data_IF_013810681541
#
_entry.id   IF_013810681541
#
_cell.length_a   1.000
_cell.length_b   1.000
_cell.length_c   1.000
_cell.angle_alpha   90.00
_cell.angle_beta   90.00
_cell.angle_gamma   90.00
#
_symmetry.space_group_name_H-M   'P 1'
#
loop_
_entity.id
_entity.type
_entity.pdbx_description
1 polymer ?
#
# COMPACT_ATOMS: atom_id res chain seq x y z
N UNK A 1 3.81 12.68 -15.13
CA UNK A 1 4.77 11.99 -14.72
C UNK A 1 5.05 10.72 -13.75
N UNK A 2 5.12 10.13 -13.94
CA UNK A 2 5.20 9.16 -12.75
C UNK A 2 6.31 9.09 -12.03
N UNK A 3 6.04 9.19 -10.80
CA UNK A 3 6.79 10.14 -9.57
C UNK A 3 6.63 8.63 -8.58
N UNK A 4 8.05 8.28 -8.20
CA UNK A 4 8.21 6.93 -7.09
C UNK A 4 8.92 6.40 -7.38
N UNK A 5 9.18 5.40 -6.95
CA UNK A 5 8.67 4.30 -5.10
C UNK A 5 8.78 5.86 -3.98
N UNK A 6 7.52 6.39 -3.32
CA UNK A 6 8.01 6.94 -2.07
C UNK A 6 7.14 6.50 -1.44
N UNK A 7 7.33 6.62 -0.07
CA UNK A 7 6.15 7.00 1.13
C UNK A 7 5.36 8.04 1.18
N UNK A 8 4.06 7.43 1.15
CA UNK A 8 2.80 8.48 1.07
C UNK A 8 2.75 9.42 2.22
N UNK A 9 2.80 10.71 2.22
CA UNK A 9 2.34 11.25 3.05
C UNK A 9 0.98 11.65 3.61
N UNK A 10 1.07 11.64 4.99
CA UNK A 10 -0.47 12.12 5.45
C UNK A 10 -1.76 12.32 4.56
N UNK A 11 -1.44 14.21 4.36
CA UNK A 11 -2.71 14.90 3.11
C UNK A 11 -2.34 13.13 1.97
N UNK A 12 -2.13 12.10 1.67
CA UNK A 12 -2.50 11.95 0.38
C UNK A 12 -2.68 10.51 1.29
N UNK A 13 -3.46 9.76 2.51
CA UNK A 13 -3.76 8.60 2.83
C UNK A 13 -5.00 8.43 2.23
N UNK A 14 -5.93 9.88 2.40
CA UNK A 14 -7.47 9.41 2.11
C UNK A 14 -7.33 9.12 0.48
N UNK A 15 -6.32 9.34 -0.85
CA UNK A 15 -6.31 9.28 -1.67
C UNK A 15 -5.61 8.02 -2.49
N UNK A 16 -5.00 7.68 -1.17
CA UNK A 16 -4.30 6.15 -1.06
C UNK A 16 -5.50 5.00 -0.99
N UNK A 17 -6.75 5.27 0.09
CA UNK A 17 -7.48 4.42 0.32
C UNK A 17 -8.01 4.55 -0.66
N UNK A 18 -8.37 5.76 -1.53
CA UNK A 18 -9.35 5.60 -2.87
C UNK A 18 -8.70 4.99 -3.97
N UNK A 19 -7.71 4.93 -3.96
CA UNK A 19 -6.96 3.82 -4.79
C UNK A 19 -7.30 2.48 -4.60
N UNK A 20 -7.01 2.18 -3.42
CA UNK A 20 -6.68 0.50 -2.81
C UNK A 20 -8.52 0.32 -2.80
N UNK A 21 -9.56 1.07 -3.05
CA UNK A 21 -10.87 0.69 -2.56
C UNK A 21 -11.22 0.66 -4.43
N UNK A 22 -10.42 1.42 -5.56
CA UNK A 22 -11.28 1.19 -6.77
C UNK A 22 -10.70 -0.37 -7.23
N UNK A 23 -9.51 -0.59 -6.30
CA UNK A 23 -9.23 -1.52 -7.23
C UNK A 23 -10.21 -2.87 -6.67
N UNK A 24 -10.08 -3.08 -5.13
CA UNK A 24 -10.42 -4.58 -4.28
C UNK A 24 -11.99 -4.29 -3.97
N UNK A 25 -12.40 -3.04 -4.03
CA UNK A 25 -13.90 -2.81 -3.66
C UNK A 25 -14.85 -2.38 -5.01
N UNK A 26 -14.16 -2.76 -6.29
CA UNK A 26 -15.31 -2.08 -7.27
C UNK A 26 -15.69 -3.26 -7.39
N UNK A 27 -16.46 -4.05 -7.51
CA UNK A 27 -17.35 -5.01 -6.95
C UNK A 27 -18.45 -5.73 -5.94
N UNK A 28 -18.11 -5.13 -4.76
CA UNK A 28 -18.62 -5.40 -3.31
C UNK A 28 -17.98 -4.18 -2.93
N UNK A 29 -19.07 -4.25 -1.69
CA UNK A 29 -19.22 -2.92 -0.99
C UNK A 29 -18.16 -3.49 0.20
N UNK A 30 -17.59 -1.78 0.87
CA UNK A 30 -16.73 -1.93 1.68
C UNK A 30 -15.50 -1.28 1.47
N UNK A 31 -14.65 -0.32 2.72
CA UNK A 31 -13.77 0.47 2.79
C UNK A 31 -12.79 -0.32 3.39
N UNK A 32 -11.21 -0.17 2.13
CA UNK A 32 -10.04 -0.61 2.94
C UNK A 32 -9.76 -0.29 3.91
N UNK A 33 -9.52 1.67 3.86
CA UNK A 33 -9.31 2.29 5.12
C UNK A 33 -9.94 1.62 6.54
N UNK A 34 -11.57 1.19 6.46
CA UNK A 34 -12.12 0.75 7.50
C UNK A 34 -12.00 -0.75 8.19
N UNK A 35 -11.73 -1.46 6.92
CA UNK A 35 -11.58 -2.80 7.10
C UNK A 35 -9.73 -3.53 7.61
N UNK A 36 -8.95 -1.99 7.04
CA UNK A 36 -7.31 -2.39 7.41
C UNK A 36 -6.71 -1.26 8.26
N UNK A 37 -7.32 -0.89 9.23
CA UNK A 37 -7.36 0.13 9.90
C UNK A 37 -5.68 0.59 10.66
N UNK A 38 -5.23 -0.56 11.26
CA UNK A 38 -3.88 -0.99 11.30
C UNK A 38 -2.76 -0.53 9.79
N UNK A 39 -3.22 -0.95 8.73
CA UNK A 39 -2.14 -0.08 6.97
C UNK A 39 -2.68 0.78 6.99
N UNK A 40 -4.31 1.12 7.25
CA UNK A 40 -4.24 2.73 6.48
C UNK A 40 -4.18 3.81 7.91
N UNK A 41 -3.34 3.99 8.59
CA UNK A 41 -3.29 5.08 9.37
C UNK A 41 -2.32 6.21 8.84
N UNK A 42 -2.41 7.36 9.83
CA UNK A 42 -1.75 8.38 9.49
C UNK A 42 -0.02 8.08 10.56
N UNK A 43 0.44 7.15 11.14
CA UNK A 43 1.47 6.66 11.92
C UNK A 43 1.86 5.18 10.96
N UNK A 44 1.48 4.77 9.88
CA UNK A 44 1.67 4.23 9.12
C UNK A 44 2.05 4.69 7.73
N UNK A 45 1.74 5.56 7.37
CA UNK A 45 1.98 6.12 5.96
C UNK A 45 3.30 6.11 5.46
N UNK A 46 4.43 6.09 6.46
CA UNK A 46 5.54 6.06 6.08
C UNK A 46 6.17 4.70 5.39
N UNK A 47 5.24 3.97 5.92
CA UNK A 47 4.87 2.25 4.81
C UNK A 47 4.19 1.59 4.19
N UNK A 48 3.10 3.19 3.65
CA UNK A 48 2.35 3.07 2.64
C UNK A 48 3.51 3.80 1.01
N UNK A 49 4.12 2.65 0.45
CA UNK A 49 4.53 3.00 -0.76
C UNK A 49 3.84 2.99 -1.63
N UNK A 50 3.97 4.58 -2.80
CA UNK A 50 3.16 4.60 -3.64
C UNK A 50 3.95 5.18 -5.15
N UNK A 51 3.30 4.97 -6.51
CA UNK A 51 3.33 5.37 -7.52
C UNK A 51 2.29 6.54 -7.60
N UNK A 52 2.83 8.05 -8.44
CA UNK A 52 2.24 9.10 -8.41
C UNK A 52 1.96 9.21 -10.16
N UNK A 53 1.13 9.85 -10.59
CA UNK A 53 0.82 10.45 -11.54
C UNK A 53 0.37 11.72 -11.34
N UNK A 54 0.77 12.72 -11.81
CA UNK A 54 0.06 14.39 -11.49
C UNK A 54 -0.79 14.55 -9.90
N UNK A 55 0.00 14.09 -9.54
CA UNK A 55 -0.37 14.31 -7.68
C UNK A 55 -1.47 12.81 -6.97
N UNK A 56 -1.73 11.90 -8.04
CA UNK A 56 -2.79 10.76 -8.02
C UNK A 56 -1.91 10.04 -8.00
N UNK A 57 -2.25 9.19 -6.46
CA UNK A 57 -1.97 7.56 -6.24
C UNK A 57 -2.10 6.48 -7.64
N UNK A 58 -1.25 5.77 -8.07
CA UNK A 58 -1.67 5.08 -9.17
C UNK A 58 -1.08 3.36 -9.26
N UNK A 59 -0.30 3.57 -8.06
CA UNK A 59 0.05 1.65 -7.43
C UNK A 59 0.55 2.01 -6.02
N UNK A 60 0.18 1.34 -5.33
CA UNK A 60 0.24 0.89 -3.72
C UNK A 60 1.04 -0.66 -3.61
N UNK A 61 2.13 -0.30 -2.26
CA UNK A 61 1.69 -1.43 -1.45
C UNK A 61 1.86 -0.70 0.04
N UNK A 62 0.95 -1.52 0.85
CA UNK A 62 1.14 -1.27 1.94
C UNK A 62 1.84 -2.28 2.89
N UNK A 63 2.53 -2.21 4.06
CA UNK A 63 2.88 -3.09 4.93
C UNK A 63 3.21 -2.37 6.02
N UNK A 64 3.39 -3.61 6.98
CA UNK A 64 3.25 -3.23 8.75
C UNK A 64 4.38 -4.16 9.53
N UNK A 65 5.35 -3.54 10.74
CA UNK A 65 6.25 -4.44 10.26
C UNK A 65 6.17 -4.96 11.85
N UNK A 66 5.56 -6.35 12.45
CA UNK A 66 5.49 -6.86 14.03
C UNK A 66 5.99 -7.89 13.91
N UNK A 67 6.24 -8.12 15.49
CA UNK A 67 6.56 -9.20 15.92
C UNK A 67 5.40 -10.69 16.09
N UNK A 68 5.71 -11.67 15.58
CA UNK A 68 4.86 -12.66 16.00
C UNK A 68 5.45 -13.66 16.83
N UNK A 69 4.72 -14.95 17.24
CA UNK A 69 4.96 -15.99 17.64
C UNK A 69 4.55 -17.46 17.34
N UNK A 70 5.42 -18.53 16.87
CA UNK A 70 5.83 -19.14 15.94
C UNK A 70 6.29 -20.21 17.03
N UNK A 71 5.51 -21.20 17.23
CA UNK A 71 6.28 -22.80 18.29
C UNK A 71 7.17 -22.40 19.33
N UNK A 72 6.87 -21.24 20.01
CA UNK A 72 8.24 -20.86 21.20
C UNK A 72 9.03 -19.71 20.65
N UNK A 73 8.93 -18.89 19.30
CA UNK A 73 10.19 -18.21 18.96
C UNK A 73 8.89 -16.98 18.37
N UNK A 74 9.98 -15.89 18.77
CA UNK A 74 9.45 -14.33 18.57
C UNK A 74 10.16 -14.20 17.26
N UNK A 75 9.02 -14.01 16.04
CA UNK A 75 9.88 -13.54 14.85
C UNK A 75 8.94 -12.05 14.39
N UNK A 76 10.17 -11.21 13.71
CA UNK A 76 10.49 -9.67 13.22
C UNK A 76 9.96 -10.25 11.78
N UNK A 77 8.56 -10.42 11.40
CA UNK A 77 8.43 -10.02 10.40
C UNK A 77 7.86 -8.81 9.51
N UNK A 78 7.43 -8.45 8.16
CA UNK A 78 6.80 -7.57 7.26
C UNK A 78 5.93 -7.95 6.94
N UNK A 79 4.21 -7.33 7.28
CA UNK A 79 3.04 -8.05 6.83
C UNK A 79 2.78 -7.24 5.87
N UNK A 80 3.07 -7.53 4.12
CA UNK A 80 3.00 -6.69 3.44
C UNK A 80 1.14 -7.20 2.84
N UNK A 81 0.35 -5.96 2.78
CA UNK A 81 -0.77 -5.86 1.74
C UNK A 81 -1.53 -4.96 0.92
N UNK A 82 -2.21 -4.63 0.66
CA UNK A 82 -2.76 -3.89 -0.49
C UNK A 82 -2.20 -3.85 -2.21
N UNK A 83 -1.78 -4.62 -2.39
CA UNK A 83 -0.86 -4.54 -3.27
C UNK A 83 -1.81 -4.36 -4.40
N UNK A 84 -1.08 -2.78 -5.01
CA UNK A 84 -2.34 -2.50 -6.20
C UNK A 84 -2.14 -1.93 -7.25
N UNK A 85 -2.13 -1.58 -8.47
CA UNK A 85 -2.13 -0.76 -9.38
C UNK A 85 -3.34 -0.39 -9.97
N UNK A 86 -3.42 0.74 -10.59
CA UNK A 86 -4.70 1.39 -11.17
C UNK A 86 -4.83 0.42 -12.71
N UNK A 87 -5.72 0.14 -13.40
CA UNK A 87 -6.02 -0.63 -14.40
C UNK A 87 -4.96 -0.24 -15.52
N UNK A 88 -5.15 1.13 -15.57
CA UNK A 88 -4.99 1.84 -16.91
C UNK A 88 -3.31 1.82 -17.01
N UNK A 89 -2.51 1.67 -15.30
CA UNK A 89 -1.05 1.29 -15.40
C UNK A 89 -0.24 0.13 -15.02
N UNK A 90 -0.92 -1.01 -15.56
CA UNK A 90 -0.44 -1.93 -15.01
C UNK A 90 0.03 -2.29 -16.49
N UNK A 91 0.99 -3.54 -16.01
CA UNK A 91 2.13 -4.17 -17.48
C UNK A 91 3.29 -3.09 -17.27
N UNK A 92 3.34 -2.20 -16.50
CA UNK A 92 4.75 -1.17 -16.68
C UNK A 92 5.80 -1.33 -15.55
N UNK A 93 5.60 -2.35 -15.08
CA UNK A 93 6.31 -2.71 -13.49
C UNK A 93 6.31 -2.02 -12.12
N UNK A 94 5.18 -1.50 -11.90
CA UNK A 94 5.37 -0.74 -10.93
C UNK A 94 5.13 -1.58 -9.65
N UNK A 95 4.24 -2.61 -9.89
CA UNK A 95 4.18 -3.13 -8.68
C UNK A 95 5.31 -4.00 -8.20
N UNK A 96 6.14 -4.42 -9.28
CA UNK A 96 7.41 -4.57 -9.27
C UNK A 96 8.52 -3.69 -8.02
N UNK A 97 8.61 -2.82 -8.59
CA UNK A 97 9.41 -1.89 -8.75
C UNK A 97 9.07 -1.30 -7.00
N UNK A 98 7.56 -1.16 -6.30
CA UNK A 98 7.47 -0.99 -5.24
C UNK A 98 7.53 -1.79 -3.97
N UNK A 99 7.78 -3.40 -5.13
CA UNK A 99 8.02 -4.70 -3.77
C UNK A 99 9.25 -4.35 -3.60
N UNK A 100 10.31 -4.30 -4.71
CA UNK A 100 11.73 -3.99 -4.30
C UNK A 100 11.87 -2.86 -3.42
N UNK A 101 11.62 -1.60 -3.82
CA UNK A 101 11.62 -0.69 -2.48
C UNK A 101 10.90 -1.27 -0.82
N UNK A 102 10.02 -1.57 -0.70
CA UNK A 102 9.69 -2.37 0.37
C UNK A 102 10.27 -3.59 1.37
N UNK A 103 11.33 -4.18 0.24
CA UNK A 103 12.15 -5.38 0.94
C UNK A 103 13.66 -5.28 0.70
N UNK A 104 14.39 -4.49 0.10
CA UNK A 104 15.34 -4.31 -0.07
C UNK A 104 15.81 -2.53 0.45
#
# INVERSE_FOLDING_TARGET
MIEGPRAARKDELEAVIALSNSVFRSRREGDMGREFPTLFCEENCENLRIFLDDGKPVSLIGFTVRDIFIMGASIRVCNVGSVCTDPNYRGQGLATRLLEDTIL
#
